data_IF_510721944046
#
_entry.id   IF_510721944046
#
_cell.length_a   1.000
_cell.length_b   1.000
_cell.length_c   1.000
_cell.angle_alpha   90.00
_cell.angle_beta   90.00
_cell.angle_gamma   90.00
#
_symmetry.space_group_name_H-M   'P 1'
#
loop_
_entity.id
_entity.type
_entity.pdbx_description
1 polymer ?
#
# COMPACT_ATOMS: atom_id res chain seq x y z
N UNK A 1 -20.24 -11.25 11.61
CA UNK A 1 -18.98 -10.54 10.66
C UNK A 1 -18.86 -8.99 10.85
N UNK A 2 -17.80 -8.57 10.71
CA UNK A 2 -17.30 -7.03 11.16
C UNK A 2 -16.23 -6.79 9.60
N UNK A 3 -16.44 -5.90 8.94
CA UNK A 3 -15.84 -5.44 8.09
C UNK A 3 -15.03 -3.88 8.64
N UNK A 4 -14.25 -3.30 8.87
CA UNK A 4 -13.78 -2.26 9.29
C UNK A 4 -12.84 -1.86 8.24
N UNK A 5 -12.64 -0.29 7.93
CA UNK A 5 -11.67 0.03 7.08
C UNK A 5 -11.14 1.71 7.65
N UNK A 6 -11.88 1.43 8.93
CA UNK A 6 -11.60 2.54 10.12
C UNK A 6 -9.79 2.99 10.03
N UNK A 7 -8.98 4.24 9.81
CA UNK A 7 -7.47 4.11 9.92
C UNK A 7 -7.34 4.93 11.58
N UNK A 8 -6.39 5.08 12.06
CA UNK A 8 -5.98 5.64 13.01
C UNK A 8 -6.09 4.92 13.96
N UNK A 9 -6.64 3.32 14.30
CA UNK A 9 -6.37 2.57 15.80
C UNK A 9 -5.05 3.13 16.15
N UNK A 10 -5.24 2.44 17.63
CA UNK A 10 -4.01 1.87 18.23
C UNK A 10 -3.85 0.79 18.58
N UNK A 11 -2.55 0.58 19.14
CA UNK A 11 -2.34 -1.60 18.97
C UNK A 11 -3.70 -2.20 19.92
N UNK A 12 -4.23 -0.63 21.15
CA UNK A 12 -4.52 -1.39 21.54
C UNK A 12 -6.13 -1.90 20.99
N UNK A 13 -6.43 -0.80 20.61
CA UNK A 13 -7.79 -1.67 19.63
C UNK A 13 -7.65 -2.08 18.40
N UNK A 14 -6.76 -2.46 17.80
CA UNK A 14 -6.20 -3.34 16.94
C UNK A 14 -6.14 -4.62 17.16
N UNK A 15 -5.62 -4.72 18.58
CA UNK A 15 -5.59 -6.05 19.58
C UNK A 15 -7.36 -6.34 20.18
N UNK A 16 -7.88 -5.36 20.55
CA UNK A 16 -9.89 -5.64 20.98
C UNK A 16 -10.52 -6.33 19.29
N UNK A 17 -9.50 -6.14 18.51
CA UNK A 17 -10.34 -6.18 16.75
C UNK A 17 -9.83 -7.82 16.91
N UNK A 18 -9.01 -7.77 16.49
CA UNK A 18 -8.09 -9.31 16.64
C UNK A 18 -9.02 -10.73 18.10
N UNK A 19 -9.17 -10.13 18.69
CA UNK A 19 -9.68 -10.70 20.08
C UNK A 19 -11.27 -11.07 19.49
N UNK A 20 -11.78 -9.93 19.37
CA UNK A 20 -13.14 -10.19 18.47
C UNK A 20 -13.51 -11.17 17.17
N UNK A 21 -12.23 -11.45 16.64
CA UNK A 21 -12.06 -12.51 15.40
C UNK A 21 -11.94 -14.31 16.35
N UNK A 22 -12.36 -13.98 17.98
CA UNK A 22 -12.26 -15.50 18.65
C UNK A 22 -13.06 -15.81 18.14
N UNK A 23 -14.47 -14.75 18.04
CA UNK A 23 -15.63 -15.21 18.03
C UNK A 23 -16.87 -14.80 17.00
N UNK A 24 -16.41 -13.73 15.82
CA UNK A 24 -16.87 -13.67 14.79
C UNK A 24 -16.06 -13.54 13.82
N UNK A 25 -15.99 -13.90 12.55
CA UNK A 25 -15.19 -13.22 10.99
C UNK A 25 -14.90 -11.99 11.31
N UNK A 26 -13.91 -11.61 11.40
CA UNK A 26 -13.76 -10.27 11.45
C UNK A 26 -12.50 -9.81 9.97
N UNK A 27 -12.89 -8.56 9.53
CA UNK A 27 -11.44 -8.20 8.74
C UNK A 27 -11.04 -6.51 8.94
N UNK A 28 -10.25 -6.03 9.30
CA UNK A 28 -10.02 -5.03 9.57
C UNK A 28 -8.40 -4.96 7.80
N UNK A 29 -8.76 -3.45 7.34
CA UNK A 29 -7.69 -3.20 6.03
C UNK A 29 -7.71 -1.75 6.43
N UNK A 30 -6.55 -1.24 6.31
CA UNK A 30 -6.75 0.24 5.89
C UNK A 30 -7.06 1.05 4.24
N UNK A 31 -6.65 -0.13 3.56
CA UNK A 31 -6.81 -0.52 1.81
C UNK A 31 -7.85 -1.38 1.53
N UNK A 32 -9.09 -1.44 0.91
CA UNK A 32 -9.96 -2.20 -0.03
C UNK A 32 -9.43 -2.40 -1.13
N UNK A 33 -8.64 -1.99 -2.17
CA UNK A 33 -8.50 -2.14 -3.33
C UNK A 33 -7.45 -3.13 -3.64
N UNK A 34 -8.60 -4.12 -4.54
CA UNK A 34 -7.61 -5.24 -5.09
C UNK A 34 -6.74 -4.93 -6.26
N UNK A 35 -7.06 -4.12 -6.66
CA UNK A 35 -5.62 -3.26 -7.50
C UNK A 35 -4.35 -3.29 -7.00
N UNK A 36 -5.00 -2.17 -5.88
CA UNK A 36 -3.52 -1.98 -5.13
C UNK A 36 -2.84 -3.46 -4.43
N UNK A 37 -3.65 -4.05 -3.73
CA UNK A 37 -3.34 -5.78 -3.42
C UNK A 37 -2.29 -6.23 -4.19
N UNK A 38 -2.79 -6.33 -5.22
CA UNK A 38 -2.26 -6.93 -6.88
C UNK A 38 -1.01 -6.22 -7.11
N UNK A 39 -0.71 -4.59 -7.09
CA UNK A 39 0.61 -4.05 -7.12
C UNK A 39 1.18 -4.24 -6.44
N UNK A 40 0.99 -4.61 -4.77
CA UNK A 40 1.96 -4.80 -3.40
C UNK A 40 2.71 -6.19 -3.31
N UNK A 41 1.53 -7.41 -4.08
CA UNK A 41 2.41 -8.49 -4.46
C UNK A 41 3.13 -8.61 -5.47
N UNK A 42 3.16 -8.09 -6.52
CA UNK A 42 3.85 -7.58 -7.73
C UNK A 42 5.41 -6.34 -7.49
N UNK A 43 4.70 -5.56 -6.68
CA UNK A 43 6.19 -4.72 -6.23
C UNK A 43 7.36 -6.11 -5.26
N UNK A 44 6.07 -6.08 -4.53
CA UNK A 44 7.20 -7.06 -3.52
C UNK A 44 8.09 -8.24 -4.16
N UNK A 45 7.50 -9.29 -5.20
CA UNK A 45 8.30 -9.92 -5.77
C UNK A 45 9.27 -9.07 -7.20
N UNK A 46 9.23 -8.00 -7.45
CA UNK A 46 9.65 -7.15 -8.34
C UNK A 46 11.43 -6.41 -7.68
N UNK A 47 10.93 -5.85 -6.01
CA UNK A 47 11.83 -6.12 -5.39
C UNK A 47 13.15 -7.09 -4.48
N UNK A 48 12.18 -8.42 -5.00
CA UNK A 48 13.46 -9.45 -4.50
C UNK A 48 13.91 -9.69 -5.40
N UNK A 49 13.49 -9.95 -6.75
CA UNK A 49 14.07 -10.63 -8.18
C UNK A 49 15.11 -9.28 -8.87
N UNK A 50 15.29 -7.62 -7.90
CA UNK A 50 15.70 -6.83 -8.93
C UNK A 50 16.39 -6.23 -7.64
N UNK A 51 16.81 -7.22 -6.86
CA UNK A 51 17.35 -6.23 -5.72
C UNK A 51 18.90 -5.43 -6.27
N UNK A 52 19.37 -4.43 -4.99
CA UNK A 52 20.28 -3.97 -5.72
C UNK A 52 20.37 -2.80 -6.80
N UNK A 53 18.72 -3.04 -7.23
CA UNK A 53 18.66 -1.83 -8.74
C UNK A 53 17.50 -0.82 -7.13
N UNK A 54 18.03 0.82 -8.36
CA UNK A 54 17.42 1.95 -7.79
C UNK A 54 15.88 2.06 -7.63
N UNK A 55 15.25 2.38 -6.65
CA UNK A 55 14.02 2.15 -6.06
C UNK A 55 13.62 3.83 -5.72
N UNK A 56 12.64 3.97 -6.57
CA UNK A 56 11.46 5.05 -5.95
C UNK A 56 10.49 5.05 -6.30
N UNK A 57 9.10 5.33 -5.81
CA UNK A 57 8.00 5.39 -5.49
C UNK A 57 7.70 6.92 -5.91
N UNK A 58 6.67 7.09 -6.48
CA UNK A 58 5.95 8.39 -6.87
C UNK A 58 4.28 8.18 -6.58
N UNK A 59 4.04 8.94 -5.95
CA UNK A 59 2.32 8.99 -5.48
C UNK A 59 1.57 10.23 -6.09
N UNK A 60 0.49 10.25 -6.70
CA UNK A 60 -0.30 11.76 -6.93
C UNK A 60 -1.68 11.22 -6.37
N UNK A 61 -2.64 12.52 -5.87
CA UNK A 61 -3.29 12.60 -5.21
C UNK A 61 -3.89 13.95 -5.47
N UNK A 62 -5.36 14.13 -5.08
CA UNK A 62 -5.76 15.56 -5.01
C UNK A 62 -5.62 16.62 -4.10
N UNK A 63 -5.47 17.75 -4.42
CA UNK A 63 -4.73 18.83 -4.34
C UNK A 63 -5.07 19.05 -2.48
N UNK A 64 -6.85 17.83 -1.86
CA UNK A 64 -7.10 18.39 -0.44
C UNK A 64 -6.55 17.39 0.12
N UNK A 65 -5.65 16.17 -0.28
CA UNK A 65 -5.26 15.71 1.15
C UNK A 65 -3.72 16.18 1.14
N UNK A 66 -4.26 15.70 3.01
CA UNK A 66 -3.82 16.40 4.00
C UNK A 66 -2.05 15.43 4.06
N UNK A 67 -2.03 14.24 4.28
CA UNK A 67 -1.27 13.54 4.51
C UNK A 67 -0.43 12.96 2.99
N UNK A 68 1.50 13.11 3.64
CA UNK A 68 1.93 12.69 2.86
C UNK A 68 3.10 12.10 3.25
N UNK A 69 3.72 10.63 2.78
CA UNK A 69 2.85 9.89 1.82
C UNK A 69 2.06 9.02 2.20
N UNK A 70 1.45 8.79 0.97
CA UNK A 70 -0.01 8.28 1.43
C UNK A 70 0.36 7.35 2.20
N UNK A 71 -0.78 6.27 2.46
CA UNK A 71 -1.09 5.29 3.26
C UNK A 71 -0.70 4.46 2.28
N UNK A 72 -1.00 4.33 1.03
CA UNK A 72 -1.00 2.96 -0.32
C UNK A 72 0.85 3.51 -0.25
N UNK A 73 1.53 4.59 -0.58
CA UNK A 73 2.59 4.40 -0.69
C UNK A 73 3.57 3.95 0.43
N UNK A 74 2.99 3.53 1.68
CA UNK A 74 3.68 3.60 3.18
C UNK A 74 3.58 2.24 2.87
N UNK A 75 2.23 0.89 2.43
CA UNK A 75 2.28 -0.24 1.93
C UNK A 75 2.97 -0.60 1.06
N UNK A 76 3.50 0.25 0.11
CA UNK A 76 4.34 0.18 -0.92
C UNK A 76 5.80 0.23 -0.67
N UNK A 77 6.14 0.88 -0.25
CA UNK A 77 7.43 1.03 0.52
C UNK A 77 8.17 -0.14 1.59
N UNK A 78 6.66 -0.42 2.55
CA UNK A 78 6.86 -1.90 3.51
C UNK A 78 6.85 -3.12 2.67
N UNK A 79 6.47 -3.26 1.29
CA UNK A 79 6.76 -4.17 0.73
C UNK A 79 8.08 -4.34 -0.07
N UNK A 80 8.86 -3.29 -0.28
CA UNK A 80 9.78 -3.46 -0.57
C UNK A 80 11.21 -3.32 0.35
N UNK A 81 10.76 -2.71 1.28
CA UNK A 81 11.56 -3.09 2.76
C UNK A 81 10.81 -3.02 3.86
N UNK A 82 10.59 -4.61 4.42
CA UNK A 82 9.84 -4.95 5.41
C UNK A 82 10.60 -4.78 6.06
N UNK A 83 11.85 -4.78 6.70
CA UNK A 83 13.20 -4.46 7.65
C UNK A 83 12.52 -2.76 8.15
N UNK A 84 12.35 -2.04 7.09
CA UNK A 84 12.74 -0.44 7.57
C UNK A 84 13.68 -0.17 7.86
N UNK A 85 14.90 -0.74 6.95
CA UNK A 85 16.13 -0.28 7.15
C UNK A 85 16.89 0.39 6.27
N UNK A 86 15.95 0.41 5.02
CA UNK A 86 16.71 1.96 3.95
C UNK A 86 16.39 2.54 4.32
N UNK A 87 17.10 3.60 4.11
CA UNK A 87 17.24 5.20 3.70
C UNK A 87 16.20 5.95 3.05
N UNK A 88 15.01 6.49 3.62
CA UNK A 88 13.63 6.93 2.97
C UNK A 88 14.17 8.59 2.17
N UNK A 89 14.36 8.96 0.83
CA UNK A 89 14.50 10.29 0.63
C UNK A 89 13.18 10.96 -0.22
N UNK A 90 12.47 11.80 0.87
CA UNK A 90 11.36 12.11 0.65
C UNK A 90 11.26 13.53 -0.82
N UNK A 91 12.73 14.09 -0.73
CA UNK A 91 12.65 15.21 -1.79
C UNK A 91 14.79 15.38 -2.27
N UNK A 92 15.07 15.98 -2.81
CA UNK A 92 15.90 16.11 -3.98
C UNK A 92 15.94 17.52 -4.39
N UNK A 93 17.33 18.41 -3.82
CA UNK A 93 16.61 20.74 -4.56
C UNK A 93 18.53 20.47 -4.09
N UNK A 94 18.90 21.50 -5.45
CA UNK A 94 19.83 21.71 -5.66
C UNK A 94 21.38 21.27 -5.56
N UNK A 95 22.17 20.47 -5.05
CA UNK A 95 23.48 20.35 -5.30
C UNK A 95 23.08 19.09 -3.94
N UNK A 96 22.60 18.23 -4.33
CA UNK A 96 22.41 17.42 -3.08
C UNK A 96 23.24 15.72 -3.24
N UNK A 97 24.06 15.82 -3.90
CA UNK A 97 25.13 14.84 -4.51
C UNK A 97 24.71 13.97 -5.43
N UNK A 98 25.28 12.30 -5.50
CA UNK A 98 24.66 11.45 -6.37
C UNK A 98 23.61 10.82 -5.49
N UNK A 99 22.64 10.00 -5.96
CA UNK A 99 21.77 8.84 -5.33
C UNK A 99 22.58 7.80 -4.66
N UNK A 100 22.08 7.44 -3.01
CA UNK A 100 23.04 6.59 -2.75
C UNK A 100 22.34 5.45 -3.20
N UNK A 101 23.36 4.09 -2.63
CA UNK A 101 22.57 2.71 -3.34
C UNK A 101 21.45 2.62 -2.98
N UNK A 102 21.01 2.44 -1.28
CA UNK A 102 20.50 1.66 -0.28
C UNK A 102 19.56 2.68 -0.30
N UNK A 103 19.44 4.23 -1.07
CA UNK A 103 17.61 4.80 -0.57
C UNK A 103 16.78 4.45 -1.16
N UNK A 104 15.71 4.71 -0.71
CA UNK A 104 14.35 4.52 -1.78
C UNK A 104 14.06 6.02 -1.93
N UNK A 105 13.65 6.51 -3.04
CA UNK A 105 12.71 7.99 -3.26
C UNK A 105 11.62 7.48 -3.48
N UNK A 106 10.82 8.63 -2.14
CA UNK A 106 9.19 8.88 -1.94
C UNK A 106 8.57 9.77 -1.75
N UNK A 107 7.75 10.17 -3.14
CA UNK A 107 7.37 11.24 -3.94
C UNK A 107 6.20 11.49 -3.49
N UNK A 108 5.66 12.45 -3.21
CA UNK A 108 4.11 13.07 -3.21
C UNK A 108 3.08 14.38 -4.57
N UNK A 109 3.24 13.96 -5.45
CA UNK A 109 2.50 14.76 -5.95
C UNK A 109 0.96 15.09 -5.83
N UNK A 110 0.56 16.04 -5.71
CA UNK A 110 -0.89 17.34 -5.19
C UNK A 110 -1.33 17.65 -6.73
N UNK A 111 -2.73 17.61 -6.89
CA UNK A 111 -3.08 18.16 -8.32
C UNK A 111 -4.22 17.99 -8.41
N UNK A 112 -5.56 18.43 -9.07
CA UNK A 112 -6.82 18.27 -9.35
C UNK A 112 -7.42 17.61 -8.16
N UNK A 113 -8.36 16.46 -9.21
CA UNK A 113 -8.95 15.92 -8.06
C UNK A 113 -8.91 14.32 -8.56
N UNK A 114 -7.40 13.92 -8.61
CA UNK A 114 -6.74 12.63 -8.41
C UNK A 114 -7.08 11.89 -7.25
N UNK A 115 -7.62 10.93 -7.59
CA UNK A 115 -8.53 9.98 -6.87
C UNK A 115 -6.82 9.12 -6.21
N UNK A 116 -6.29 8.66 -6.76
CA UNK A 116 -4.92 8.43 -6.62
C UNK A 116 -4.22 7.45 -7.38
N UNK A 117 -3.15 8.03 -7.87
CA UNK A 117 -1.58 7.25 -8.87
C UNK A 117 -0.59 6.55 -7.66
N UNK A 118 -0.44 5.49 -8.09
CA UNK A 118 1.20 4.78 -7.62
C UNK A 118 1.97 4.55 -8.23
N UNK A 119 3.17 4.55 -8.74
CA UNK A 119 3.88 4.33 -9.15
C UNK A 119 5.26 3.62 -8.37
N UNK A 120 5.99 2.26 -8.84
CA UNK A 120 7.21 2.23 -8.15
C UNK A 120 7.87 1.87 -9.38
N UNK A 121 9.19 2.55 -9.38
CA UNK A 121 9.95 2.31 -10.38
C UNK A 121 11.18 1.57 -9.74
N UNK A 122 11.96 0.69 -10.92
CA UNK A 122 12.99 -0.23 -10.44
C UNK A 122 13.91 0.45 -11.77
N UNK A 123 14.98 0.93 -11.99
CA UNK A 123 15.91 1.66 -12.45
C UNK A 123 17.03 0.57 -12.50
N UNK A 124 17.44 -0.23 -13.34
CA UNK A 124 18.49 -0.68 -13.85
C UNK A 124 19.57 -0.53 -14.93
N UNK A 125 20.62 -1.21 -14.99
CA UNK A 125 21.55 -0.53 -16.12
C UNK A 125 21.06 -0.63 -17.02
N UNK A 126 20.26 0.38 -17.45
CA UNK A 126 20.32 0.52 -19.22
C UNK A 126 18.87 0.16 -19.78
N UNK A 127 17.72 -0.18 -18.08
CA UNK A 127 16.45 -0.42 -18.32
C UNK A 127 15.53 -0.15 -16.84
N UNK A 128 14.31 0.36 -17.10
CA UNK A 128 13.26 0.67 -15.89
C UNK A 128 11.90 -0.72 -15.86
N UNK A 129 11.95 -1.13 -14.77
CA UNK A 129 10.69 -1.48 -14.52
C UNK A 129 9.85 -0.45 -13.79
N UNK A 130 8.68 -0.42 -14.26
CA UNK A 130 7.48 0.18 -13.82
C UNK A 130 6.38 -0.15 -13.56
N UNK A 131 5.75 -0.37 -12.23
CA UNK A 131 4.88 -0.97 -12.05
C UNK A 131 3.75 -0.03 -11.36
N UNK A 132 2.14 0.33 -12.06
CA UNK A 132 1.58 1.53 -11.90
C UNK A 132 0.51 0.88 -11.14
N UNK A 133 -0.19 1.41 -10.30
CA UNK A 133 -1.70 1.21 -10.37
C UNK A 133 -2.46 2.71 -10.24
N UNK A 134 -3.69 3.22 -10.76
CA UNK A 134 -4.23 4.12 -11.10
C UNK A 134 -5.84 4.01 -10.82
N UNK A 135 -5.79 4.36 -9.62
CA UNK A 135 -7.62 4.87 -8.82
C UNK A 135 -8.17 5.85 -10.12
N UNK A 136 -9.44 5.42 -10.82
CA UNK A 136 -9.93 6.45 -11.60
C UNK A 136 -11.13 6.69 -10.73
N UNK A 137 -11.47 6.10 -9.70
CA UNK A 137 -12.42 6.60 -8.66
C UNK A 137 -12.27 6.09 -7.38
N UNK A 138 -12.60 6.46 -6.16
CA UNK A 138 -13.01 6.23 -4.83
C UNK A 138 -13.66 4.69 -4.51
N UNK A 139 -14.70 4.87 -5.97
CA UNK A 139 -15.54 3.19 -5.88
C UNK A 139 -14.63 2.22 -5.67
N UNK A 140 -13.16 2.08 -5.83
CA UNK A 140 -12.28 0.64 -5.90
C UNK A 140 -12.69 0.20 -4.43
N UNK A 141 -12.55 1.29 -3.44
CA UNK A 141 -12.56 0.75 -2.43
C UNK A 141 -13.88 0.22 -1.70
N UNK A 142 -15.36 0.84 -1.82
CA UNK A 142 -16.43 0.11 -1.49
C UNK A 142 -16.69 -0.91 -1.87
N UNK A 143 -16.25 -1.48 -3.44
CA UNK A 143 -16.41 -2.98 -4.29
C UNK A 143 -15.58 -3.61 -3.59
N UNK A 144 -14.48 -3.10 -3.17
CA UNK A 144 -13.70 -4.15 -2.62
C UNK A 144 -14.18 -4.38 -1.04
N UNK A 145 -14.53 -3.38 -0.47
CA UNK A 145 -15.12 -4.05 1.37
C UNK A 145 -16.43 -4.52 1.21
N UNK A 146 -17.49 -4.41 0.16
CA UNK A 146 -18.33 -5.26 -0.41
C UNK A 146 -18.33 -6.54 -0.48
N UNK A 147 -17.41 -6.90 -1.84
CA UNK A 147 -16.42 -8.34 -2.07
C UNK A 147 -15.67 -8.55 -0.33
N UNK A 148 -15.31 -7.98 -0.11
CA UNK A 148 -14.74 -8.88 1.30
C UNK A 148 -16.02 -8.84 2.56
N UNK A 149 -17.28 -8.20 2.75
CA UNK A 149 -17.90 -8.94 3.42
C UNK A 149 -18.97 -9.81 3.06
N UNK A 150 -19.04 -10.36 1.88
CA UNK A 150 -19.45 -11.00 1.09
C UNK A 150 -19.13 -12.47 1.22
N UNK A 151 -17.52 -12.66 1.45
CA UNK A 151 -16.94 -13.61 1.36
C UNK A 151 -16.86 -14.21 2.75
N UNK A 152 -16.71 -12.58 3.89
CA UNK A 152 -16.69 -13.02 5.01
C UNK A 152 -18.07 -13.73 6.01
N UNK A 153 -19.15 -13.80 4.81
CA UNK A 153 -20.52 -14.27 5.38
C UNK A 153 -20.26 -15.70 5.61
N UNK A 154 -19.31 -16.23 4.77
CA UNK A 154 -19.33 -17.89 4.80
C UNK A 154 -17.61 -18.46 5.18
N UNK A 155 -17.26 -17.48 6.24
CA UNK A 155 -15.91 -17.83 6.71
C UNK A 155 -16.27 -18.29 8.48
N UNK A 156 -15.35 -18.88 9.26
CA UNK A 156 -15.46 -19.10 10.41
C UNK A 156 -14.93 -18.05 11.13
N UNK A 157 -14.69 -18.03 12.56
CA UNK A 157 -14.98 -17.34 13.38
C UNK A 157 -13.24 -17.18 13.32
N UNK A 158 -12.25 -15.71 13.21
CA UNK A 158 -11.16 -15.27 12.70
C UNK A 158 -10.99 -14.18 12.60
N UNK A 159 -9.95 -13.79 12.62
CA UNK A 159 -8.98 -12.38 11.72
C UNK A 159 -8.11 -12.27 10.61
N UNK A 160 -9.22 -12.07 9.68
CA UNK A 160 -8.62 -11.87 8.03
C UNK A 160 -8.16 -11.09 7.60
N UNK A 161 -7.02 -10.86 6.62
CA UNK A 161 -6.18 -9.78 6.18
C UNK A 161 -7.38 -9.25 4.91
N UNK A 162 -7.33 -8.32 3.99
CA UNK A 162 -7.57 -8.60 2.66
C UNK A 162 -7.30 -9.30 1.50
N UNK A 163 -5.92 -10.31 2.12
CA UNK A 163 -5.17 -10.59 1.23
C UNK A 163 -5.82 -12.20 1.23
N UNK A 164 -6.05 -12.51 2.24
CA UNK A 164 -6.54 -13.89 2.71
C UNK A 164 -7.85 -13.93 2.15
N UNK A 165 -8.58 -12.78 2.31
CA UNK A 165 -9.80 -13.08 1.40
C UNK A 165 -9.89 -12.73 -0.20
N UNK A 166 -8.93 -11.66 -0.70
CA UNK A 166 -8.70 -12.27 -2.13
C UNK A 166 -8.37 -12.97 -2.99
N UNK A 167 -7.18 -13.45 -2.28
CA UNK A 167 -6.10 -14.66 -3.06
C UNK A 167 -6.31 -15.81 -2.60
N UNK A 168 -7.04 -16.28 -1.22
CA UNK A 168 -7.29 -17.42 -0.70
C UNK A 168 -8.32 -18.64 -0.96
#
# INVERSE_FOLDING_TARGET
>A
ALVSGTTGFSSEQLLELKQLGESVPVIHAANYSVGVAVLRRAVAMAAEALDGWDTEIVETHHNQKVDAPSGTAKLLLAAIDPEGTRPVVSGREGFCGARTKDEIGVFALRGGTVAGTHEVHFFGQDEEVCLTHRATSRQIFVNGAVACAEKLLTKTPGFYTFEDLIFG
#
